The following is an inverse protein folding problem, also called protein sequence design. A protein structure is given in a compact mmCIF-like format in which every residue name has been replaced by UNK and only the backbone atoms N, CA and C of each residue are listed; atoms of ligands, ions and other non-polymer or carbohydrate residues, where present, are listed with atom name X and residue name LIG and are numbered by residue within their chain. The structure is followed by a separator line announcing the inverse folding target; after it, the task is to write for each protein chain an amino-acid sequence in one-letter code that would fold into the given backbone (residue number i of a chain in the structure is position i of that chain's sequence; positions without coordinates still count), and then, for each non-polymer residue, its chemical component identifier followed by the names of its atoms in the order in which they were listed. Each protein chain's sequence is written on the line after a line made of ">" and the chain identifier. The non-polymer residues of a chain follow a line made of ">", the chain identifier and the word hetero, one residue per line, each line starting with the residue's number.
data_IF_574889700390
#
_entry.id   IF_574889700390
#
_cell.length_a   1.000
_cell.length_b   1.000
_cell.length_c   1.000
_cell.angle_alpha   90.00
_cell.angle_beta   90.00
_cell.angle_gamma   90.00
#
_symmetry.space_group_name_H-M   'P 1'
#
loop_
_entity.id
_entity.type
_entity.pdbx_description
1 polymer ?
#
# COMPACT_ATOMS: atom_id res chain seq x y z
N UNK A 1 17.20 -7.16 3.84
CA UNK A 1 16.02 -7.59 3.44
C UNK A 1 15.00 -5.89 3.55
N UNK A 2 14.15 -6.13 2.99
CA UNK A 2 13.81 -4.37 2.69
C UNK A 2 11.82 -4.80 2.53
N UNK A 3 11.25 -3.47 2.75
CA UNK A 3 9.96 -3.39 2.83
C UNK A 3 9.37 -4.08 2.13
N UNK A 4 8.37 -4.82 2.14
CA UNK A 4 7.67 -5.50 1.13
C UNK A 4 5.40 -4.83 1.37
N UNK A 5 5.01 -5.32 0.60
CA UNK A 5 3.57 -4.28 0.99
C UNK A 5 2.45 -6.04 0.67
N UNK A 6 2.22 -6.26 1.82
CA UNK A 6 0.88 -6.95 1.81
C UNK A 6 -0.55 -6.37 2.17
N UNK A 7 -1.69 -6.84 1.55
CA UNK A 7 -2.92 -6.36 1.72
C UNK A 7 -4.10 -7.77 1.76
N UNK A 8 -4.53 -7.46 2.92
CA UNK A 8 -5.12 -8.52 3.76
C UNK A 8 -6.87 -8.01 3.78
N UNK A 9 -7.60 -8.53 3.36
CA UNK A 9 -8.60 -8.44 3.88
C UNK A 9 -9.57 -9.07 5.59
N UNK A 10 -10.51 -8.26 5.54
CA UNK A 10 -10.45 -7.77 7.02
C UNK A 10 -11.78 -7.73 7.56
N UNK A 11 -12.79 -8.82 8.02
CA UNK A 11 -13.54 -8.38 8.75
C UNK A 11 -14.04 -7.22 9.73
N UNK A 12 -15.26 -6.56 9.71
CA UNK A 12 -15.42 -5.72 11.16
C UNK A 12 -15.04 -5.95 12.42
N UNK A 13 -14.63 -7.40 12.75
CA UNK A 13 -14.33 -7.20 13.77
C UNK A 13 -12.84 -7.88 14.28
N UNK A 14 -12.40 -7.87 12.79
CA UNK A 14 -10.47 -8.18 13.17
C UNK A 14 -10.15 -6.73 12.98
N UNK A 15 -10.64 -6.03 12.18
CA UNK A 15 -10.69 -4.54 12.13
C UNK A 15 -10.32 -3.84 13.74
N UNK A 16 -11.34 -3.87 13.84
CA UNK A 16 -11.86 -3.43 15.39
C UNK A 16 -10.95 -3.99 16.70
N UNK A 17 -10.12 -5.11 16.47
CA UNK A 17 -9.11 -5.72 17.13
C UNK A 17 -7.68 -5.08 16.97
N UNK A 18 -7.00 -4.66 15.68
CA UNK A 18 -6.48 -4.29 15.20
C UNK A 18 -6.59 -2.71 15.58
N UNK A 19 -7.46 -1.91 15.55
CA UNK A 19 -7.43 -0.61 16.28
C UNK A 19 -7.03 -0.44 17.75
N UNK A 20 -7.54 -1.40 18.27
CA UNK A 20 -7.30 -1.75 19.40
C UNK A 20 -6.18 -1.72 20.18
N UNK A 21 -5.33 -2.76 19.41
CA UNK A 21 -4.08 -3.46 19.68
C UNK A 21 -2.76 -2.49 19.38
N UNK A 22 -3.61 -1.26 18.45
CA UNK A 22 -2.40 -0.06 17.78
C UNK A 22 -1.72 0.84 18.93
N UNK A 23 -1.93 0.11 20.12
CA UNK A 23 -1.00 0.98 21.34
C UNK A 23 -0.17 -0.39 21.66
N UNK A 24 -0.19 -1.57 21.55
CA UNK A 24 0.78 -2.80 22.04
C UNK A 24 1.30 -3.49 20.73
N UNK A 25 2.05 -2.89 19.80
CA UNK A 25 2.85 -3.03 18.69
C UNK A 25 2.63 -4.28 18.70
N UNK A 26 4.04 -5.00 19.95
CA UNK A 26 4.32 -6.64 19.62
C UNK A 26 2.98 -7.40 19.34
N UNK A 27 1.69 -6.90 20.22
CA UNK A 27 0.37 -7.90 19.99
C UNK A 27 0.04 -7.85 18.95
N UNK A 28 0.11 -6.31 18.39
CA UNK A 28 -0.52 -6.20 16.62
C UNK A 28 0.15 -6.76 15.93
N UNK A 29 1.64 -6.87 15.54
CA UNK A 29 2.51 -7.56 14.64
C UNK A 29 1.71 -8.91 14.71
N UNK A 30 1.54 -9.54 15.95
CA UNK A 30 1.41 -11.17 15.70
C UNK A 30 0.31 -10.93 15.57
N UNK A 31 -0.65 -10.75 15.24
CA UNK A 31 -1.90 -10.47 14.97
C UNK A 31 -2.04 -9.85 13.86
N UNK A 32 -1.29 -9.34 12.67
CA UNK A 32 -1.20 -9.28 11.56
C UNK A 32 -0.35 -10.57 10.54
N UNK A 33 0.76 -10.41 11.26
CA UNK A 33 1.58 -11.77 10.88
C UNK A 33 0.71 -13.08 10.82
N UNK A 34 0.65 -13.65 12.28
CA UNK A 34 -0.72 -14.69 12.48
C UNK A 34 -1.89 -15.07 11.64
N UNK A 35 -2.39 -13.68 11.42
CA UNK A 35 -3.79 -13.71 10.49
C UNK A 35 -3.52 -14.91 9.14
N UNK A 36 -4.37 -16.25 9.58
CA UNK A 36 -3.81 -17.43 8.74
C UNK A 36 -4.22 -17.10 7.58
N UNK A 37 -3.17 -17.78 6.80
CA UNK A 37 -3.29 -17.98 5.70
C UNK A 37 -4.64 -18.61 4.75
N UNK A 38 -5.45 -18.73 5.62
CA UNK A 38 -7.20 -19.51 5.52
C UNK A 38 -8.10 -18.12 4.79
N UNK A 39 -7.35 -16.58 4.47
CA UNK A 39 -8.04 -15.52 4.29
C UNK A 39 -7.45 -16.02 2.57
N UNK A 40 -8.52 -16.46 1.23
CA UNK A 40 -7.59 -16.54 0.38
C UNK A 40 -7.42 -15.37 -0.65
N UNK A 41 -7.84 -14.17 -0.17
CA UNK A 41 -7.58 -12.44 -0.37
C UNK A 41 -6.10 -12.22 0.12
N UNK A 42 -4.92 -12.80 -0.07
CA UNK A 42 -3.91 -11.96 1.00
C UNK A 42 -2.83 -11.64 -0.57
N UNK A 43 -2.47 -10.32 -0.72
CA UNK A 43 -1.85 -10.29 -2.08
C UNK A 43 -0.69 -10.12 -1.40
N UNK A 44 0.45 -10.20 -2.15
CA UNK A 44 1.81 -9.91 -1.52
C UNK A 44 2.24 -9.13 -3.11
N UNK A 45 2.82 -8.15 -3.32
CA UNK A 45 3.41 -7.20 -4.56
C UNK A 45 4.78 -7.48 -4.11
N UNK A 46 5.42 -8.15 -3.20
CA UNK A 46 6.59 -7.65 -2.53
C UNK A 46 7.23 -6.20 -2.40
N UNK A 47 8.45 -5.55 -3.23
CA UNK A 47 8.82 -4.34 -2.70
C UNK A 47 8.09 -3.49 -3.93
N UNK A 48 7.50 -3.44 -4.82
CA UNK A 48 6.85 -2.86 -6.25
C UNK A 48 6.07 -1.88 -5.51
N UNK A 49 5.60 -1.59 -4.47
CA UNK A 49 4.29 -0.99 -3.78
C UNK A 49 4.94 0.62 -4.12
N UNK A 50 5.69 1.05 -4.24
CA UNK A 50 6.43 2.39 -4.33
C UNK A 50 6.16 2.93 -5.62
N UNK A 51 6.77 1.88 -6.34
CA UNK A 51 6.51 1.90 -8.30
C UNK A 51 5.20 2.25 -8.52
N UNK A 52 4.06 1.01 -7.99
CA UNK A 52 2.76 1.38 -7.92
C UNK A 52 2.22 2.49 -7.65
N UNK A 53 2.96 3.09 -6.59
CA UNK A 53 1.72 4.51 -6.33
C UNK A 53 2.53 5.41 -7.07
N UNK A 54 3.71 5.43 -7.75
CA UNK A 54 4.35 6.76 -8.72
C UNK A 54 3.54 6.35 -10.01
N UNK A 55 3.24 5.21 -10.25
CA UNK A 55 2.67 4.75 -11.75
C UNK A 55 1.06 5.53 -11.85
N UNK A 56 0.34 5.54 -10.32
CA UNK A 56 -1.11 5.79 -10.65
C UNK A 56 -1.00 6.81 -10.07
N UNK A 57 0.08 7.87 -9.44
CA UNK A 57 -0.52 9.13 -9.20
C UNK A 57 0.63 10.22 -10.05
N UNK A 58 2.11 10.10 -10.34
CA UNK A 58 2.70 11.21 -10.69
C UNK A 58 3.89 10.94 -9.72
N UNK A 59 3.18 10.62 -7.64
CA UNK A 59 4.13 10.63 -6.89
C UNK A 59 5.06 9.86 -6.02
N UNK A 60 5.76 10.01 -5.40
CA UNK A 60 6.42 8.97 -4.43
C UNK A 60 6.05 9.25 -3.79
N UNK A 61 5.87 7.94 -2.22
CA UNK A 61 5.38 7.37 -0.86
C UNK A 61 5.42 8.86 -0.30
N UNK A 62 7.00 9.62 -0.16
CA UNK A 62 6.89 10.47 0.42
C UNK A 62 6.15 12.29 0.19
N UNK A 63 5.86 12.45 -0.44
CA UNK A 63 5.22 13.31 -1.18
C UNK A 63 3.57 13.16 -0.75
N UNK A 64 2.84 14.38 -0.12
CA UNK A 64 2.24 14.34 0.60
C UNK A 64 0.46 14.99 -0.67
N UNK A 65 -0.06 13.70 -0.69
CA UNK A 65 -1.56 13.62 -1.19
C UNK A 65 -2.83 13.39 -0.19
N UNK A 66 -3.47 14.55 -0.27
CA UNK A 66 -4.34 14.02 0.98
C UNK A 66 -5.92 13.36 0.20
N UNK A 67 -6.70 12.72 0.23
CA UNK A 67 -7.83 12.38 -0.07
C UNK A 67 -7.90 11.87 -1.84
N UNK A 68 -6.93 10.88 -2.42
CA UNK A 68 -6.44 10.70 -3.69
C UNK A 68 -6.96 8.92 -3.89
N UNK A 69 -8.14 8.44 -4.03
CA UNK A 69 -8.40 7.23 -4.23
C UNK A 69 -7.16 6.28 -4.67
N UNK A 70 -6.41 6.93 -5.69
CA UNK A 70 -5.36 5.75 -6.16
C UNK A 70 -4.32 5.99 -5.35
N UNK A 71 -4.05 6.15 -4.42
CA UNK A 71 -2.95 6.51 -3.46
C UNK A 71 -3.50 5.87 -2.42
N UNK A 72 -4.62 5.93 -1.93
CA UNK A 72 -5.25 5.10 -1.01
C UNK A 72 -5.63 3.55 -0.96
N UNK A 73 -5.68 3.30 -2.63
CA UNK A 73 -5.64 1.77 -2.96
C UNK A 73 -4.23 1.27 -2.49
N UNK A 74 -3.20 1.97 -2.49
CA UNK A 74 -2.11 1.25 -2.47
C UNK A 74 -1.40 1.11 -1.31
N UNK A 75 -2.11 2.90 -0.53
CA UNK A 75 -0.96 2.91 1.29
C UNK A 75 -2.31 2.64 1.98
N UNK A 76 -3.23 2.53 2.07
CA UNK A 76 -4.61 2.33 2.89
C UNK A 76 -4.83 3.92 3.09
N UNK A 77 -6.37 4.31 3.76
CA UNK A 77 -6.60 5.57 3.80
C UNK A 77 -6.22 5.78 5.21
N UNK A 78 -5.96 5.34 6.48
CA UNK A 78 -5.92 5.83 8.08
C UNK A 78 -5.08 4.58 8.30
N UNK A 79 -3.51 5.22 8.65
CA UNK A 79 -2.12 4.79 9.16
C UNK A 79 -2.52 4.54 10.52
N UNK A 80 -1.96 3.61 10.99
CA UNK A 80 -1.70 3.16 12.49
C UNK A 80 -0.51 4.14 12.66
N UNK A 81 -0.63 4.97 13.99
CA UNK A 81 0.49 5.63 14.69
C UNK A 81 1.09 4.88 15.81
N UNK A 82 2.14 4.90 16.43
CA UNK A 82 2.97 4.98 17.44
C UNK A 82 2.98 3.13 16.93
N UNK A 83 3.33 2.86 15.49
CA UNK A 83 4.12 1.68 15.38
C UNK A 83 5.05 1.54 14.28
N UNK A 84 6.36 0.73 14.37
CA UNK A 84 7.72 0.61 14.20
C UNK A 84 7.34 0.00 12.31
N UNK A 85 6.36 -0.29 12.01
CA UNK A 85 5.83 -0.75 10.54
C UNK A 85 4.92 0.00 10.16
N UNK A 86 4.87 0.05 9.09
CA UNK A 86 3.63 1.02 7.81
C UNK A 86 3.00 0.34 7.85
N UNK A 87 1.38 0.06 8.36
CA UNK A 87 0.47 -0.10 8.59
C UNK A 87 -0.99 0.61 8.59
N UNK A 88 -1.49 0.25 7.82
CA UNK A 88 -2.94 1.10 7.42
C UNK A 88 -4.06 0.43 7.29
N UNK A 89 -5.19 0.74 7.35
CA UNK A 89 -6.65 0.32 6.88
C UNK A 89 -7.13 1.24 6.58
N UNK A 90 -8.19 0.49 5.53
CA UNK A 90 -9.15 0.83 4.74
C UNK A 90 -10.60 0.77 5.11
N UNK A 91 -11.82 1.67 5.99
CA UNK A 91 -12.90 1.33 5.91
C UNK A 91 -13.78 1.04 4.95
N UNK A 92 -14.78 -0.08 5.32
CA UNK A 92 -16.01 -0.30 4.23
C UNK A 92 -16.40 1.04 3.26
N UNK A 93 -16.70 2.21 4.09
CA UNK A 93 -17.06 3.89 3.70
C UNK A 93 -16.68 4.00 2.25
N UNK A 94 -15.06 3.49 2.11
CA UNK A 94 -13.82 4.14 1.63
C UNK A 94 -14.30 3.17 -0.16
N UNK A 95 -13.47 2.02 0.20
CA UNK A 95 -13.93 0.95 -0.59
C UNK A 95 -14.60 1.12 -2.22
N UNK A 96 -15.92 1.78 -1.90
CA UNK A 96 -16.44 1.86 -3.68
C UNK A 96 -15.74 3.43 -4.30
N UNK A 97 -15.37 4.34 -3.29
CA UNK A 97 -14.67 5.28 -3.90
C UNK A 97 -13.83 4.52 -4.73
N UNK A 98 -12.36 4.62 -3.93
CA UNK A 98 -10.95 3.45 -4.51
C UNK A 98 -11.25 2.26 -5.37
N UNK A 99 -12.33 1.50 -5.38
CA UNK A 99 -12.55 0.53 -6.80
C UNK A 99 -12.78 1.63 -7.75
N UNK A 100 -13.81 2.53 -7.84
CA UNK A 100 -14.28 3.15 -9.30
C UNK A 100 -13.26 3.86 -9.71
N UNK A 101 -12.39 4.37 -8.50
CA UNK A 101 -10.48 4.92 -9.11
C UNK A 101 -10.16 4.06 -10.10
N UNK A 102 -9.86 2.71 -9.35
CA UNK A 102 -8.84 1.91 -10.06
C UNK A 102 -9.83 1.43 -11.13
N UNK A 103 -10.87 0.99 -11.29
CA UNK A 103 -11.60 1.03 -12.53
C UNK A 103 -11.44 1.87 -13.71
N UNK A 104 -10.99 3.09 -13.69
CA UNK A 104 -11.52 4.29 -14.46
C UNK A 104 -9.92 4.25 -15.02
N UNK A 105 -8.98 3.91 -14.18
CA UNK A 105 -7.45 4.32 -14.02
C UNK A 105 -7.02 3.25 -15.65
N UNK A 106 -6.33 4.14 -16.59
CA UNK A 106 -5.84 3.86 -17.54
C UNK A 106 -4.83 2.93 -17.63
N UNK A 107 -4.45 1.85 -17.25
CA UNK A 107 -2.88 1.44 -16.36
C UNK A 107 -2.41 1.24 -17.57
N UNK A 108 -3.12 0.73 -18.90
CA UNK A 108 -2.44 0.33 -20.09
C UNK A 108 -1.85 1.97 -21.00
N UNK A 109 -2.31 2.81 -20.34
CA UNK A 109 -1.44 4.18 -21.01
C UNK A 109 -0.61 4.62 -19.71
N UNK A 110 -0.65 4.16 -18.71
CA UNK A 110 0.26 4.95 -17.84
C UNK A 110 1.39 4.20 -17.62
N UNK A 111 1.42 2.78 -18.70
CA UNK A 111 2.60 2.00 -17.97
C UNK A 111 3.24 2.36 -19.77
N UNK A 112 2.55 2.76 -21.38
CA UNK A 112 3.05 2.93 -22.01
C UNK A 112 4.37 4.68 -21.81
N UNK A 113 4.19 4.83 -20.83
CA UNK A 113 4.97 6.51 -20.35
C UNK A 113 6.09 5.50 -19.33
N UNK A 114 5.58 4.88 -18.84
CA UNK A 114 6.88 4.16 -17.63
C UNK A 114 8.28 4.54 -18.24
N UNK A 115 9.09 4.57 -17.29
CA UNK A 115 10.55 4.85 -17.39
C UNK A 115 11.36 4.59 -16.02
N UNK A 116 12.06 3.62 -15.84
CA UNK A 116 13.31 3.45 -15.33
C UNK A 116 13.96 4.58 -14.40
N UNK A 117 14.43 5.77 -15.86
CA UNK A 117 15.20 6.54 -15.44
C UNK A 117 14.12 7.80 -14.36
N UNK A 118 12.70 7.96 -15.12
CA UNK A 118 11.92 8.70 -14.07
C UNK A 118 11.90 8.02 -12.70
N UNK A 119 11.32 6.32 -12.28
CA UNK A 119 11.50 5.72 -10.94
C UNK A 119 13.07 6.59 -10.12
N UNK A 120 14.42 6.32 -11.20
CA UNK A 120 15.15 6.63 -10.64
C UNK A 120 15.55 8.08 -9.95
N UNK A 121 15.35 9.03 -10.38
CA UNK A 121 14.69 10.20 -10.62
C UNK A 121 14.16 11.14 -9.13
N UNK A 122 12.60 9.93 -8.90
CA UNK A 122 11.66 10.05 -7.95
C UNK A 122 12.26 9.86 -7.18
N UNK A 123 13.48 8.87 -6.81
CA UNK A 123 13.84 8.73 -5.60
C UNK A 123 13.34 6.91 -5.08
N UNK A 124 12.60 6.65 -5.67
CA UNK A 124 11.44 5.62 -5.70
C UNK A 124 11.83 4.25 -4.83
N UNK A 125 11.54 3.60 -4.07
CA UNK A 125 12.00 2.56 -3.49
C UNK A 125 11.61 1.35 -4.17
N UNK A 126 12.16 0.16 -4.21
CA UNK A 126 13.61 -0.39 -3.75
C UNK A 126 14.40 0.84 -4.59
N UNK A 127 15.83 0.68 -4.14
CA UNK A 127 16.79 1.38 -4.60
C UNK A 127 17.52 0.05 -5.61
N UNK A 128 16.82 -0.01 -7.12
CA UNK A 128 16.89 -0.93 -8.25
C UNK A 128 16.96 -0.13 -9.10
N UNK A 129 16.53 1.12 -9.60
CA UNK A 129 16.26 1.36 -11.00
C UNK A 129 17.42 2.24 -11.78
N UNK A 130 18.64 1.92 -10.82
CA UNK A 130 20.01 2.15 -11.69
C UNK A 130 19.94 1.22 -13.01
N UNK A 131 20.26 1.94 -14.29
CA UNK A 131 20.49 0.97 -15.79
C UNK A 131 21.90 0.24 -14.82
N UNK A 132 21.90 -1.51 -15.38
CA UNK A 132 23.25 -2.03 -15.19
C UNK A 132 23.89 -1.48 -16.53
N UNK A 133 25.01 -0.85 -16.44
CA UNK A 133 25.84 -0.46 -17.33
C UNK A 133 26.26 -1.58 -18.30
#
# INVERSE_FOLDING_TARGET
>A
MGMIANYQYLSDNELSQIKRYSRQEEELLDLVEDYPEGNDTLIDIDKMWDALLFVMTGFNSSEFMDDDPLREAVLGVTPLENVSEYIAYTEHSKITEIVQALENFDMDKALADFSMEACKKADLYPDIWDYLD
#
